data_IF_695613772125
#
_entry.id   IF_695613772125
#
_cell.length_a   1.000
_cell.length_b   1.000
_cell.length_c   1.000
_cell.angle_alpha   90.00
_cell.angle_beta   90.00
_cell.angle_gamma   90.00
#
_symmetry.space_group_name_H-M   'P 1'
#
loop_
_entity.id
_entity.type
_entity.pdbx_description
1 polymer ?
#
# COMPACT_ATOMS: atom_id res chain seq x y z
N UNK A 1 18.18 -5.68 6.59
CA UNK A 1 16.88 -5.46 5.75
C UNK A 1 17.31 -3.88 5.16
N UNK A 2 17.08 -3.43 3.81
CA UNK A 2 17.23 -1.75 3.34
C UNK A 2 16.14 -0.84 3.65
N UNK A 3 15.39 -1.54 4.26
CA UNK A 3 14.23 -0.48 4.13
C UNK A 3 13.73 0.46 2.70
N UNK A 4 13.96 -0.13 1.74
CA UNK A 4 13.84 -0.15 0.31
C UNK A 4 12.22 -0.78 -0.13
N UNK A 5 11.90 -1.77 1.05
CA UNK A 5 10.63 -2.50 -0.05
C UNK A 5 9.69 -1.85 0.48
N UNK A 6 8.78 -1.87 -0.54
CA UNK A 6 7.44 -0.76 -1.39
C UNK A 6 6.32 -1.73 -0.41
N UNK A 7 6.07 -0.83 0.78
CA UNK A 7 4.87 -1.40 1.28
C UNK A 7 3.81 -1.55 0.82
N UNK A 8 3.57 -0.93 -0.24
CA UNK A 8 1.98 -1.15 -1.07
C UNK A 8 1.87 -2.71 -1.61
N UNK A 9 2.81 -3.68 -1.92
CA UNK A 9 3.09 -4.31 -2.57
C UNK A 9 2.96 -5.73 -1.47
N UNK A 10 3.05 -5.22 0.18
CA UNK A 10 2.95 -6.17 1.23
C UNK A 10 1.43 -6.17 1.54
N UNK A 11 0.86 -4.41 1.23
CA UNK A 11 -0.64 -4.35 1.76
C UNK A 11 -1.45 -4.59 0.69
N UNK A 12 -1.15 -4.74 -0.70
CA UNK A 12 -1.95 -5.33 -1.70
C UNK A 12 -1.99 -7.10 -1.59
N UNK A 13 -0.87 -7.31 -1.19
CA UNK A 13 -0.82 -8.90 -0.64
C UNK A 13 -1.63 -9.36 0.06
N UNK A 14 -1.53 -8.15 1.63
CA UNK A 14 -2.64 -8.32 2.73
C UNK A 14 -4.50 -8.58 2.59
N UNK A 15 -4.28 -7.45 1.14
CA UNK A 15 -5.69 -7.26 1.11
C UNK A 15 -6.25 -8.67 -0.29
N UNK A 16 -5.20 -8.92 -0.70
CA UNK A 16 -5.38 -10.79 -1.50
C UNK A 16 -5.90 -11.72 -0.50
N UNK A 17 -4.88 -11.94 0.36
CA UNK A 17 -5.52 -12.28 1.59
C UNK A 17 -6.43 -12.56 2.32
N UNK A 18 -7.51 -11.33 2.27
CA UNK A 18 -8.71 -10.07 3.18
C UNK A 18 -9.68 -11.64 1.53
N UNK A 19 -9.14 -10.79 0.48
CA UNK A 19 -10.29 -11.27 -0.68
C UNK A 19 -10.31 -12.75 -0.60
N UNK A 20 -8.95 -13.90 -0.81
CA UNK A 20 -9.16 -15.16 -0.30
C UNK A 20 -9.97 -15.91 0.92
N UNK A 21 -9.68 -14.75 1.76
CA UNK A 21 -10.43 -15.08 3.18
C UNK A 21 -12.29 -14.86 2.84
N UNK A 22 -12.56 -14.17 2.22
CA UNK A 22 -13.86 -13.85 1.88
C UNK A 22 -14.02 -12.26 2.48
N UNK A 23 -13.18 -12.18 2.61
CA UNK A 23 -13.24 -10.61 3.11
C UNK A 23 -13.22 -9.19 2.22
N UNK A 24 -14.14 -9.54 1.64
CA UNK A 24 -14.38 -8.51 0.05
C UNK A 24 -13.98 -7.02 0.58
N UNK A 25 -14.97 -6.89 1.01
CA UNK A 25 -14.78 -5.55 1.98
C UNK A 25 -13.62 -4.70 2.51
N UNK A 26 -13.20 -5.73 3.32
CA UNK A 26 -11.90 -5.34 3.81
C UNK A 26 -11.13 -5.01 2.88
N UNK A 27 -10.63 -5.92 1.64
CA UNK A 27 -9.90 -6.17 0.96
C UNK A 27 -10.22 -4.38 0.15
N UNK A 28 -11.15 -4.42 -0.53
CA UNK A 28 -11.74 -3.18 -1.17
C UNK A 28 -11.47 -1.89 -0.46
N UNK A 29 -11.74 -1.76 0.49
CA UNK A 29 -10.89 -0.76 1.39
C UNK A 29 -9.68 -0.44 1.42
N UNK A 30 -8.89 -1.63 1.72
CA UNK A 30 -7.55 -1.46 1.79
C UNK A 30 -7.34 -1.24 -0.22
N UNK A 31 -7.71 -1.94 -0.81
CA UNK A 31 -7.00 -1.55 -2.71
C UNK A 31 -7.96 -0.02 -2.45
N UNK A 32 -8.50 0.66 -1.85
CA UNK A 32 -8.97 1.99 -1.99
C UNK A 32 -8.13 3.27 -1.51
N UNK A 33 -7.80 2.52 -0.40
CA UNK A 33 -6.80 3.11 0.40
C UNK A 33 -5.41 3.30 -0.31
N UNK A 34 -4.79 2.27 -1.09
CA UNK A 34 -3.73 2.17 -1.88
C UNK A 34 -3.49 3.09 -3.12
N UNK A 35 -4.82 3.23 -3.21
CA UNK A 35 -4.96 3.78 -4.87
C UNK A 35 -5.32 5.41 -4.75
N UNK A 36 -6.06 5.52 -3.60
CA UNK A 36 -5.48 7.05 -3.00
C UNK A 36 -4.06 7.31 -2.77
N UNK A 37 -3.17 6.80 -2.44
CA UNK A 37 -2.47 7.16 -2.19
C UNK A 37 -1.44 7.44 -3.46
N UNK A 38 -1.21 6.18 -4.06
CA UNK A 38 -1.42 6.14 -5.79
C UNK A 38 -1.25 7.19 -6.54
N UNK A 39 -3.13 7.14 -6.28
CA UNK A 39 -3.18 8.92 -6.98
C UNK A 39 -2.55 9.92 -6.74
N UNK A 40 -2.41 10.39 -5.49
CA UNK A 40 -1.73 11.62 -5.00
C UNK A 40 -0.37 11.88 -5.54
N UNK A 41 0.25 10.58 -6.20
CA UNK A 41 1.39 10.27 -6.59
C UNK A 41 2.84 10.55 -5.94
N UNK A 42 2.33 11.20 -4.44
CA UNK A 42 3.25 12.48 -3.47
C UNK A 42 4.19 11.43 -2.71
N UNK A 43 3.33 9.71 -2.45
CA UNK A 43 4.36 8.80 -1.72
C UNK A 43 4.64 7.59 -2.51
N UNK A 44 5.92 7.62 -3.11
CA UNK A 44 5.88 6.70 -3.75
C UNK A 44 7.96 6.01 -3.40
N UNK A 45 7.37 4.95 -3.03
CA UNK A 45 8.90 4.04 -2.10
C UNK A 45 9.90 4.17 -3.51
N UNK A 46 11.55 4.18 -3.39
CA UNK A 46 12.38 4.80 -4.15
C UNK A 46 12.48 3.81 -5.14
N UNK A 47 11.87 2.46 -4.86
CA UNK A 47 11.55 1.62 -6.18
C UNK A 47 10.70 2.25 -7.29
N UNK A 48 9.96 2.77 -7.12
CA UNK A 48 9.20 3.21 -7.72
C UNK A 48 9.34 4.58 -8.40
N UNK A 49 10.85 5.42 -7.88
CA UNK A 49 11.27 6.68 -8.50
C UNK A 49 10.66 7.65 -7.07
N UNK A 50 10.07 7.78 -6.17
CA UNK A 50 9.98 8.50 -5.06
C UNK A 50 10.65 8.67 -4.08
N UNK A 51 10.43 9.28 -3.19
CA UNK A 51 11.22 9.19 -1.77
C UNK A 51 10.78 9.00 -0.65
N UNK A 52 9.14 8.92 -0.59
CA UNK A 52 8.63 8.10 0.55
C UNK A 52 9.16 6.50 1.36
N UNK A 53 9.49 6.78 2.31
CA UNK A 53 9.23 5.83 3.47
C UNK A 53 7.90 4.73 3.62
N UNK A 54 8.72 3.63 3.78
CA UNK A 54 7.39 2.70 4.73
C UNK A 54 6.94 3.46 5.28
N UNK A 55 7.29 3.88 6.16
CA UNK A 55 6.03 4.93 6.97
C UNK A 55 5.32 5.33 6.54
N UNK A 56 5.37 6.34 5.93
CA UNK A 56 4.94 6.74 5.26
C UNK A 56 3.98 6.84 4.45
N UNK A 57 4.08 5.65 3.91
CA UNK A 57 2.83 5.17 2.87
C UNK A 57 1.78 4.51 3.99
N UNK A 58 2.63 4.17 4.92
CA UNK A 58 1.23 3.52 5.76
C UNK A 58 0.53 4.27 7.02
N UNK A 59 1.30 5.67 7.04
CA UNK A 59 0.23 6.52 7.33
C UNK A 59 -0.74 7.41 6.61
N UNK A 60 -0.24 7.28 5.53
CA UNK A 60 -1.19 7.49 4.06
C UNK A 60 -2.08 7.10 4.56
N UNK A 61 -2.60 5.56 4.20
CA UNK A 61 -3.35 4.29 4.06
C UNK A 61 -4.23 4.62 5.52
N UNK A 62 -3.98 4.93 6.79
CA UNK A 62 -4.51 4.45 7.81
C UNK A 62 -5.29 6.11 7.86
#
# INVERSE_FOLDING_TARGET
>A
GQNKANPIAAIRSAGLLLEHMGFHQQALCIYNAVDDVLRRGEILTPDLGGKATTQQVVDAVI
#
